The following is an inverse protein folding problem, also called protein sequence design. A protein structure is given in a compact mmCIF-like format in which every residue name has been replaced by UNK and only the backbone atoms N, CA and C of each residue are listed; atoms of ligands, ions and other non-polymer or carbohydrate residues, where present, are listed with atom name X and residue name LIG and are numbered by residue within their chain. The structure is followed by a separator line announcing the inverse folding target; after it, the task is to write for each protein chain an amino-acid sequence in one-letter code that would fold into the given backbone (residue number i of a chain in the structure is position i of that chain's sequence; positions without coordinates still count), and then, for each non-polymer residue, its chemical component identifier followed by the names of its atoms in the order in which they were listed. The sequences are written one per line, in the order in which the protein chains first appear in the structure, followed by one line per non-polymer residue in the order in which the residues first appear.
data_IF_454144735604
#
_entry.id   IF_454144735604
#
_cell.length_a   1.000
_cell.length_b   1.000
_cell.length_c   1.000
_cell.angle_alpha   90.00
_cell.angle_beta   90.00
_cell.angle_gamma   90.00
#
_symmetry.space_group_name_H-M   'P 1'
#
loop_
_entity.id
_entity.type
_entity.pdbx_description
1 polymer ?
#
# COMPACT_ATOMS: atom_id res chain seq x y z
N UNK A 1 -20.63 -9.33 -3.10
CA UNK A 1 -18.74 -8.64 -3.10
C UNK A 1 -18.15 -10.11 -3.65
N UNK A 2 -16.97 -9.52 -4.71
CA UNK A 2 -16.33 -10.85 -4.92
C UNK A 2 -15.10 -11.43 -3.92
N UNK A 3 -14.91 -12.36 -4.12
CA UNK A 3 -13.72 -13.14 -3.22
C UNK A 3 -12.36 -12.42 -2.99
N UNK A 4 -12.23 -11.74 -4.69
CA UNK A 4 -11.18 -9.99 -4.66
C UNK A 4 -11.07 -9.29 -3.33
N UNK A 5 -12.30 -8.71 -3.81
CA UNK A 5 -12.59 -7.55 -3.37
C UNK A 5 -12.34 -7.84 -0.96
N UNK A 6 -13.23 -9.13 -0.82
CA UNK A 6 -12.87 -9.09 0.50
C UNK A 6 -11.35 -9.87 1.47
N UNK A 7 -10.74 -10.30 0.14
CA UNK A 7 -9.27 -10.37 0.32
C UNK A 7 -8.16 -8.69 0.25
N UNK A 8 -8.67 -8.25 -0.50
CA UNK A 8 -8.11 -6.97 -0.13
C UNK A 8 -8.87 -6.05 1.17
N UNK A 9 -9.62 -5.82 1.14
CA UNK A 9 -10.57 -5.48 2.10
C UNK A 9 -9.75 -5.90 3.74
N UNK A 10 -9.26 -7.05 3.29
CA UNK A 10 -9.11 -7.44 4.86
C UNK A 10 -7.17 -7.27 4.93
N UNK A 11 -6.78 -7.03 4.08
CA UNK A 11 -5.17 -7.05 4.00
C UNK A 11 -5.14 -5.03 4.28
N UNK A 12 -6.02 -4.67 3.67
CA UNK A 12 -6.07 -2.96 4.09
C UNK A 12 -6.47 -2.91 5.51
N UNK A 13 -7.46 -3.19 6.49
CA UNK A 13 -7.75 -3.51 7.41
C UNK A 13 -6.71 -3.82 8.24
N UNK A 14 -6.01 -4.71 8.31
CA UNK A 14 -4.94 -5.54 9.10
C UNK A 14 -3.80 -4.05 8.71
N UNK A 15 -3.28 -3.43 7.76
CA UNK A 15 -2.51 -2.36 8.00
C UNK A 15 -2.94 -1.41 8.27
N UNK A 16 -3.95 -0.72 8.32
CA UNK A 16 -4.30 -0.07 9.13
C UNK A 16 -4.51 -0.48 10.73
N UNK A 17 -4.66 -0.94 10.75
CA UNK A 17 -4.52 -1.11 12.34
C UNK A 17 -3.18 -1.85 12.99
N UNK A 18 -2.06 -2.23 12.32
CA UNK A 18 -1.03 -1.92 12.45
C UNK A 18 -0.18 -0.54 12.39
N UNK A 19 -0.10 0.14 11.54
CA UNK A 19 0.06 1.76 11.42
C UNK A 19 -0.68 2.24 12.48
N UNK A 20 -1.48 2.35 12.88
CA UNK A 20 -2.22 3.02 13.92
C UNK A 20 -1.78 2.88 15.03
N UNK A 21 -1.20 1.71 15.32
CA UNK A 21 -0.54 1.21 16.35
C UNK A 21 0.83 2.18 16.65
N UNK A 22 0.68 3.03 17.45
CA UNK A 22 1.32 3.90 18.18
C UNK A 22 3.17 3.76 18.48
N UNK A 23 3.23 2.44 18.65
CA UNK A 23 4.71 2.05 18.36
C UNK A 23 5.45 1.16 17.04
N UNK A 24 4.89 2.05 16.52
CA UNK A 24 5.43 1.98 14.89
C UNK A 24 5.56 2.40 14.02
N UNK A 25 5.03 3.90 14.56
CA UNK A 25 5.09 5.87 14.08
C UNK A 25 6.29 5.89 13.38
N UNK A 26 7.31 5.52 13.85
CA UNK A 26 8.67 5.71 12.89
C UNK A 26 9.41 4.75 11.94
N UNK A 27 8.32 3.77 12.16
CA UNK A 27 8.50 2.68 10.61
C UNK A 27 7.86 2.99 9.97
N UNK A 28 6.61 3.75 9.80
CA UNK A 28 5.86 3.87 8.65
C UNK A 28 6.25 4.53 7.28
N UNK A 29 7.44 5.71 7.60
CA UNK A 29 7.62 6.30 6.23
C UNK A 29 8.45 5.39 5.43
N UNK A 30 9.48 4.52 6.33
CA UNK A 30 10.43 3.72 5.65
C UNK A 30 9.44 2.89 4.62
N UNK A 31 8.47 1.98 5.22
CA UNK A 31 7.68 1.42 4.58
C UNK A 31 6.72 1.38 3.55
N UNK A 32 6.41 2.60 3.14
CA UNK A 32 5.87 3.71 2.22
C UNK A 32 6.64 3.24 0.99
N UNK A 33 7.73 3.86 1.64
CA UNK A 33 9.09 3.95 0.86
C UNK A 33 9.19 3.02 -0.25
N UNK A 34 9.89 1.93 0.31
CA UNK A 34 9.66 0.54 0.24
C UNK A 34 8.89 -0.10 -0.59
N UNK A 35 8.00 0.12 0.04
CA UNK A 35 6.69 -0.48 -1.39
C UNK A 35 6.32 0.17 -2.52
N UNK A 36 6.55 1.63 -2.14
CA UNK A 36 6.70 1.96 -3.76
C UNK A 36 8.11 2.18 -4.23
N UNK A 37 8.76 1.87 -3.68
CA UNK A 37 9.97 1.40 -5.07
C UNK A 37 10.18 0.05 -5.85
N UNK A 38 8.93 -1.23 -4.09
CA UNK A 38 8.72 -2.20 -5.06
C UNK A 38 7.72 -2.42 -6.55
N UNK A 39 7.11 -1.56 -6.08
CA UNK A 39 5.87 -1.31 -7.16
C UNK A 39 6.51 -0.75 -8.51
N UNK A 40 7.43 0.17 -8.13
CA UNK A 40 7.84 0.73 -9.62
C UNK A 40 9.09 0.32 -9.85
N UNK A 41 9.85 -0.91 -9.14
CA UNK A 41 10.67 -2.12 -10.00
C UNK A 41 10.23 -3.67 -9.88
N UNK A 42 8.95 -3.77 -9.85
CA UNK A 42 8.00 -4.92 -10.25
C UNK A 42 8.61 -4.98 -11.91
N UNK A 43 9.08 -6.39 -12.27
CA UNK A 43 9.41 -6.67 -13.61
C UNK A 43 7.76 -5.83 -14.44
N UNK A 44 7.86 -5.72 -15.29
CA UNK A 44 6.51 -4.95 -16.17
C UNK A 44 6.89 -3.79 -17.09
N UNK A 45 6.37 -3.14 -18.26
CA UNK A 45 6.13 -1.61 -18.75
C UNK A 45 6.86 -0.75 -17.62
N UNK A 46 7.53 0.44 -17.90
CA UNK A 46 6.94 1.24 -17.04
C UNK A 46 5.75 2.06 -17.23
N UNK A 47 5.54 2.85 -16.07
CA UNK A 47 3.84 3.48 -16.35
C UNK A 47 2.88 2.72 -16.77
N UNK A 48 2.58 1.39 -16.86
CA UNK A 48 1.23 1.05 -17.26
C UNK A 48 0.51 1.10 -16.03
N UNK A 49 -1.41 1.26 -16.55
CA UNK A 49 -2.35 1.62 -15.64
C UNK A 49 -2.17 0.92 -14.03
N UNK A 50 -1.87 -0.18 -14.24
CA UNK A 50 -2.08 -1.08 -12.85
C UNK A 50 -0.72 -0.55 -11.59
N UNK A 51 0.24 -0.24 -12.21
CA UNK A 51 1.40 0.27 -11.58
C UNK A 51 1.11 1.67 -10.83
N UNK A 52 0.64 2.27 -12.14
CA UNK A 52 -0.20 3.92 -11.47
C UNK A 52 -0.69 3.87 -10.25
N UNK A 53 -2.12 2.83 -10.97
CA UNK A 53 -3.23 2.61 -10.01
C UNK A 53 -2.64 2.26 -8.30
N UNK A 54 -1.35 1.33 -8.35
CA UNK A 54 -1.02 0.49 -7.10
C UNK A 54 -0.30 1.79 -6.28
N UNK A 55 0.40 2.80 -6.46
CA UNK A 55 1.38 4.04 -6.68
C UNK A 55 0.26 5.01 -5.77
N UNK A 56 -0.52 5.72 -6.78
CA UNK A 56 -1.70 6.15 -6.16
C UNK A 56 -2.44 5.35 -5.15
N UNK A 57 -2.89 4.78 -5.13
CA UNK A 57 -3.40 3.90 -3.91
C UNK A 57 -2.22 3.84 -2.70
N UNK A 58 -1.83 3.62 -2.85
CA UNK A 58 -0.82 3.66 -1.58
C UNK A 58 -0.09 4.95 -1.47
N UNK A 59 -0.68 6.09 -1.95
CA UNK A 59 -0.51 7.40 -1.41
C UNK A 59 -1.67 7.41 -0.82
N UNK A 60 -2.60 7.68 -1.44
CA UNK A 60 -4.11 7.52 -0.19
C UNK A 60 -4.05 6.99 0.89
N UNK A 61 -3.41 5.43 1.33
CA UNK A 61 -3.44 5.06 2.47
C UNK A 61 -2.32 5.73 3.49
N UNK A 62 -0.83 6.48 2.56
CA UNK A 62 0.15 7.18 3.61
C UNK A 62 -0.77 8.27 4.20
N UNK A 63 -2.09 8.72 3.41
CA UNK A 63 -2.78 10.16 4.15
C UNK A 63 -3.45 9.38 5.62
N UNK A 64 -3.86 8.28 5.62
CA UNK A 64 -5.14 7.55 6.75
C UNK A 64 -4.19 7.60 7.81
N UNK A 65 -2.65 8.19 7.99
CA UNK A 65 -2.09 8.04 9.24
C UNK A 65 -1.84 9.12 9.80
#
# INVERSE_FOLDING_TARGET
MSQQQAQIDAVESLLIALLKNNQMSFVSHKVFDDAHSRIMSEDGPPGTSEKTAAADYLGHLKTLL
#
